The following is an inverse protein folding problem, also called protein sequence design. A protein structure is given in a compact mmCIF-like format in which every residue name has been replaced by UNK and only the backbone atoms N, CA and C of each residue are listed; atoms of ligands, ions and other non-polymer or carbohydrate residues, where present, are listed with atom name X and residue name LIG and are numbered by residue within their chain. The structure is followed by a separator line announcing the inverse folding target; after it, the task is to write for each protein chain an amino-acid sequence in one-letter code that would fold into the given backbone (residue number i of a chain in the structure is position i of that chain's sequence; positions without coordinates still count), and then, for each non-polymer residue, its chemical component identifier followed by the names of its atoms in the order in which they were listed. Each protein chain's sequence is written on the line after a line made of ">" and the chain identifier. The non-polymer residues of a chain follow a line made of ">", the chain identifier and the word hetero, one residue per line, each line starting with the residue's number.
data_IF_096206319220
#
_entry.id   IF_096206319220
#
_cell.length_a   1.000
_cell.length_b   1.000
_cell.length_c   1.000
_cell.angle_alpha   90.00
_cell.angle_beta   90.00
_cell.angle_gamma   90.00
#
_symmetry.space_group_name_H-M   'P 1'
#
loop_
_entity.id
_entity.type
_entity.pdbx_description
1 polymer ?
#
# COMPACT_ATOMS: atom_id res chain seq x y z
N UNK A 1 -5.59 23.56 -16.24
CA UNK A 1 -5.18 23.71 -14.96
C UNK A 1 -3.64 23.25 -15.06
N UNK A 2 -2.72 23.60 -14.27
CA UNK A 2 -1.74 22.52 -13.34
C UNK A 2 -1.90 21.46 -13.26
N UNK A 3 -1.36 20.44 -13.50
CA UNK A 3 -1.27 19.33 -13.02
C UNK A 3 -0.59 19.20 -11.87
N UNK A 4 -2.18 19.18 -10.53
CA UNK A 4 -1.93 18.80 -9.27
C UNK A 4 -1.43 17.93 -9.14
N UNK A 5 0.14 17.90 -8.67
CA UNK A 5 0.80 16.27 -8.71
C UNK A 5 -0.21 15.82 -7.57
N UNK A 6 -0.52 14.08 -8.51
CA UNK A 6 -1.91 13.19 -7.77
C UNK A 6 -1.43 12.62 -6.31
N UNK A 7 -0.47 12.67 -5.84
CA UNK A 7 -0.12 12.43 -4.64
C UNK A 7 -0.73 13.70 -4.04
N UNK A 8 -0.19 15.15 -4.14
CA UNK A 8 -0.71 16.33 -3.18
C UNK A 8 -1.84 16.44 -3.33
N UNK A 9 -2.84 15.67 -4.23
CA UNK A 9 -4.47 15.50 -3.97
C UNK A 9 -4.42 14.22 -3.04
N UNK A 10 -4.19 13.21 -3.08
CA UNK A 10 -3.99 12.10 -2.66
C UNK A 10 -3.89 12.28 -1.13
N UNK A 11 -3.12 12.97 -0.81
CA UNK A 11 -2.23 13.00 0.66
C UNK A 11 -3.53 14.63 0.89
N UNK A 12 -4.13 15.89 0.04
CA UNK A 12 -4.80 16.61 1.11
C UNK A 12 -6.35 16.12 1.01
N UNK A 13 -6.65 14.72 0.45
CA UNK A 13 -7.91 13.95 0.77
C UNK A 13 -8.29 12.91 1.81
N UNK A 14 -6.43 12.72 2.13
CA UNK A 14 -6.41 11.29 3.06
C UNK A 14 -6.82 12.21 4.53
N UNK A 15 -7.96 10.98 4.98
CA UNK A 15 -8.37 11.55 6.51
C UNK A 15 -7.07 10.35 7.12
N UNK A 16 -6.48 10.91 7.35
CA UNK A 16 -5.22 10.81 8.93
C UNK A 16 -5.96 10.58 10.46
N UNK A 17 -5.60 9.08 10.89
CA UNK A 17 -6.12 8.78 11.97
C UNK A 17 -4.90 10.00 12.66
N UNK A 18 -5.21 9.91 14.26
CA UNK A 18 -4.55 10.32 15.32
C UNK A 18 -3.10 9.87 15.50
N UNK A 19 -2.07 10.58 15.12
CA UNK A 19 -0.82 10.99 15.25
C UNK A 19 -0.02 9.52 13.87
N UNK A 20 -0.97 9.57 13.08
CA UNK A 20 -0.69 8.59 11.77
C UNK A 20 0.56 10.18 11.34
N UNK A 21 1.42 9.69 10.50
CA UNK A 21 2.74 10.36 9.51
C UNK A 21 3.35 9.57 8.29
N UNK A 22 2.99 10.57 7.55
CA UNK A 22 3.48 10.40 6.33
C UNK A 22 4.56 10.80 6.31
N UNK A 23 5.93 9.39 5.55
CA UNK A 23 6.77 9.08 5.84
C UNK A 23 7.75 8.90 4.40
N UNK A 24 7.04 7.99 3.17
CA UNK A 24 7.37 8.33 1.97
C UNK A 24 6.22 8.85 0.84
N UNK A 25 6.68 9.25 -0.09
CA UNK A 25 5.60 9.06 -1.43
C UNK A 25 6.48 9.36 -2.99
N UNK A 26 5.21 8.74 -3.55
CA UNK A 26 6.10 9.15 -4.62
C UNK A 26 4.82 8.54 -5.81
N UNK A 27 5.11 9.87 -6.63
CA UNK A 27 4.54 9.99 -7.79
C UNK A 27 4.62 9.11 -8.80
N UNK A 28 3.86 8.78 -10.28
CA UNK A 28 4.12 8.17 -11.60
C UNK A 28 4.29 6.63 -11.11
N UNK A 29 4.02 6.18 -10.20
CA UNK A 29 4.29 4.85 -9.78
C UNK A 29 3.11 3.91 -10.62
N UNK A 30 3.31 2.61 -11.12
CA UNK A 30 2.90 1.98 -11.53
C UNK A 30 2.64 0.52 -10.77
N UNK A 31 1.22 0.12 -10.04
CA UNK A 31 0.98 -0.66 -9.62
C UNK A 31 0.93 -2.21 -10.69
N UNK A 32 1.60 -3.27 -10.48
CA UNK A 32 1.14 -4.48 -10.83
C UNK A 32 0.73 -5.29 -10.00
N UNK A 33 -0.45 -6.03 -10.57
CA UNK A 33 -1.34 -7.12 -9.44
C UNK A 33 -0.94 -8.32 -10.37
N UNK A 34 -0.58 -9.33 -9.93
CA UNK A 34 -0.74 -10.06 -10.53
C UNK A 34 -1.49 -11.86 -9.93
N UNK A 35 -2.41 -11.17 -9.35
CA UNK A 35 -3.26 -12.32 -8.42
C UNK A 35 -4.63 -12.57 -8.70
N UNK A 36 -5.07 -13.62 -8.76
CA UNK A 36 -6.76 -13.90 -8.57
C UNK A 36 -7.13 -13.47 -7.24
N UNK A 37 -7.97 -12.32 -6.64
CA UNK A 37 -8.95 -12.18 -6.01
C UNK A 37 -10.39 -12.98 -6.31
N UNK A 38 -9.87 -13.53 -5.67
CA UNK A 38 -11.58 -14.36 -5.16
C UNK A 38 -12.06 -13.87 -3.96
N UNK A 39 -13.26 -12.96 -4.00
CA UNK A 39 -13.78 -12.14 -3.08
C UNK A 39 -13.85 -13.03 -1.62
N UNK A 40 -13.59 -12.48 -0.89
CA UNK A 40 -13.88 -12.89 0.79
C UNK A 40 -14.67 -11.84 1.66
N UNK A 41 -15.59 -12.55 2.17
CA UNK A 41 -16.38 -11.75 2.68
C UNK A 41 -16.65 -11.33 3.96
N UNK A 42 -15.17 -11.16 4.71
CA UNK A 42 -15.26 -10.25 5.88
C UNK A 42 -14.25 -9.33 5.99
N UNK A 43 -13.94 -8.10 6.26
CA UNK A 43 -12.94 -7.38 6.96
C UNK A 43 -11.82 -6.83 6.17
N UNK A 44 -10.89 -5.50 6.60
CA UNK A 44 -10.07 -5.21 5.05
C UNK A 44 -8.75 -5.66 5.07
N UNK A 45 -7.87 -5.78 4.03
CA UNK A 45 -7.28 -4.63 2.97
C UNK A 45 -8.81 -4.45 2.56
N UNK A 46 -9.13 -3.51 2.15
CA UNK A 46 -10.50 -3.05 0.76
C UNK A 46 -9.69 -3.40 -0.38
N UNK A 47 -9.24 -3.99 -1.21
CA UNK A 47 -8.36 -4.70 -2.20
C UNK A 47 -9.47 -4.46 -3.53
N UNK A 48 -9.72 -3.28 -4.47
CA UNK A 48 -10.79 -2.67 -4.86
C UNK A 48 -11.09 -4.23 -6.08
N UNK A 49 -12.10 -4.83 -5.73
CA UNK A 49 -13.01 -5.68 -6.67
C UNK A 49 -13.05 -5.95 -7.91
N UNK A 50 -12.05 -4.71 -8.26
CA UNK A 50 -11.13 -4.01 -9.91
C UNK A 50 -10.29 -4.72 -10.12
N UNK A 51 -9.58 -5.38 -8.97
CA UNK A 51 -7.85 -6.31 -9.64
C UNK A 51 -8.64 -7.48 -9.64
N UNK A 52 -8.73 -8.23 -11.33
CA UNK A 52 -8.60 -9.38 -11.57
C UNK A 52 -7.71 -9.87 -12.43
N UNK A 53 -6.91 -10.69 -12.56
CA UNK A 53 -5.82 -11.26 -13.38
C UNK A 53 -4.34 -10.19 -13.44
N UNK A 54 -3.99 -10.05 -14.64
CA UNK A 54 -2.65 -9.54 -14.69
C UNK A 54 -2.92 -8.15 -14.82
N UNK A 55 -2.73 -7.40 -13.70
CA UNK A 55 -3.93 -5.67 -13.96
C UNK A 55 -2.29 -4.61 -13.67
N UNK A 56 -2.32 -3.63 -14.40
CA UNK A 56 -1.39 -2.64 -14.37
C UNK A 56 -2.42 -1.72 -14.07
N UNK A 57 -1.88 -0.64 -13.32
CA UNK A 57 -2.35 0.60 -12.89
C UNK A 57 -1.70 1.27 -12.77
N UNK A 58 -1.01 2.16 -14.62
CA UNK A 58 -0.41 2.97 -14.02
C UNK A 58 -0.51 4.51 -13.72
N UNK A 59 0.81 5.52 -13.16
CA UNK A 59 0.55 7.07 -13.08
C UNK A 59 -0.21 7.05 -11.50
N UNK A 60 0.20 5.93 -10.63
CA UNK A 60 -0.76 6.30 -9.17
C UNK A 60 0.26 6.80 -8.65
N UNK A 61 0.14 7.15 -7.14
CA UNK A 61 1.00 7.94 -6.47
C UNK A 61 1.13 6.53 -5.00
N UNK A 62 1.98 6.19 -4.90
CA UNK A 62 2.38 5.11 -3.61
C UNK A 62 2.69 6.22 -2.44
N UNK A 63 1.87 5.79 -1.11
CA UNK A 63 2.40 6.51 -0.15
C UNK A 63 2.82 5.63 1.23
N UNK A 64 3.73 5.74 1.95
CA UNK A 64 3.77 4.78 2.94
C UNK A 64 3.45 6.22 4.37
N UNK A 65 2.96 5.63 5.30
CA UNK A 65 3.05 5.90 6.59
C UNK A 65 3.03 5.15 7.43
N UNK A 66 3.69 5.85 8.99
CA UNK A 66 3.34 4.58 10.08
C UNK A 66 2.38 3.94 10.41
N UNK A 67 1.26 3.88 9.54
CA UNK A 67 0.42 2.99 10.04
C UNK A 67 -0.14 1.80 8.69
N UNK A 68 0.08 2.40 7.41
CA UNK A 68 -0.58 1.95 6.82
C UNK A 68 0.16 2.18 5.24
N UNK A 69 -0.27 1.48 4.52
CA UNK A 69 0.71 2.02 2.80
C UNK A 69 -0.44 1.92 2.11
N UNK A 70 -0.59 3.13 0.71
CA UNK A 70 -1.29 3.34 -0.06
C UNK A 70 -1.22 3.46 -1.34
N UNK A 71 -2.07 3.17 -2.21
CA UNK A 71 -1.51 3.52 -3.66
C UNK A 71 -3.07 3.46 -4.28
N UNK A 72 -3.12 4.98 -4.79
CA UNK A 72 -4.10 5.82 -5.26
C UNK A 72 -3.73 5.74 -7.13
N UNK A 73 -4.90 5.75 -7.55
CA UNK A 73 -4.87 6.33 -9.17
C UNK A 73 -5.38 7.33 -9.59
N UNK A 74 -5.55 8.32 -10.50
CA UNK A 74 -6.56 9.01 -11.38
C UNK A 74 -7.84 7.84 -11.32
N UNK A 75 -8.96 8.58 -10.61
CA UNK A 75 -10.23 7.97 -10.57
C UNK A 75 -10.95 8.65 -11.67
N UNK A 76 -12.68 8.16 -11.56
CA UNK A 76 -13.32 8.76 -12.82
C UNK A 76 -13.29 10.07 -12.64
N UNK A 77 -13.52 11.10 -13.89
CA UNK A 77 -14.24 12.45 -13.98
C UNK A 77 -15.28 12.21 -13.42
N UNK A 78 -16.10 13.55 -12.67
CA UNK A 78 -17.13 13.18 -12.19
C UNK A 78 -17.19 15.26 -11.88
N UNK A 79 -18.44 15.68 -12.92
CA UNK A 79 -18.73 16.89 -13.22
C UNK A 79 -17.48 18.28 -13.73
N UNK A 80 -16.27 17.79 -13.60
CA UNK A 80 -15.37 18.55 -13.75
C UNK A 80 -14.33 17.82 -13.09
N UNK A 81 -14.18 17.57 -11.83
CA UNK A 81 -13.62 17.43 -11.20
C UNK A 81 -12.61 16.12 -10.99
N UNK A 82 -11.50 15.52 -11.23
CA UNK A 82 -11.15 13.85 -11.07
C UNK A 82 -10.99 13.84 -9.44
N UNK A 83 -11.48 13.04 -9.28
CA UNK A 83 -11.23 12.73 -7.36
C UNK A 83 -10.32 10.97 -7.39
N UNK A 84 -8.89 11.08 -6.74
CA UNK A 84 -8.23 10.16 -6.58
C UNK A 84 -9.25 8.65 -6.52
N UNK A 85 -8.46 7.59 -7.37
CA UNK A 85 -9.21 6.41 -6.42
C UNK A 85 -8.35 5.65 -5.73
N UNK A 86 -8.66 5.30 -4.40
CA UNK A 86 -7.59 4.35 -3.44
C UNK A 86 -7.78 3.40 -4.14
N UNK A 87 -6.88 2.07 -5.16
CA UNK A 87 -7.03 1.47 -5.17
C UNK A 87 -6.37 -0.16 -4.54
N UNK A 88 -5.51 0.32 -3.96
CA UNK A 88 -4.65 -0.36 -2.44
C UNK A 88 -4.88 -0.09 -1.01
N UNK A 89 -4.80 -0.16 -0.52
CA UNK A 89 -4.93 0.29 1.09
C UNK A 89 -4.33 -1.13 1.96
N UNK A 90 -3.43 -1.01 2.50
CA UNK A 90 -3.14 -2.34 3.22
C UNK A 90 -2.62 -1.50 5.36
N UNK A 91 -2.73 -1.80 6.17
CA UNK A 91 -2.39 -1.71 7.20
C UNK A 91 -1.33 -2.01 7.27
N UNK A 92 0.16 -1.89 7.67
CA UNK A 92 1.19 -2.36 8.03
C UNK A 92 1.48 -3.45 9.55
N UNK A 93 0.40 -3.75 10.00
CA UNK A 93 0.15 -4.84 10.29
C UNK A 93 -0.17 -5.70 9.66
N UNK A 94 -0.81 -5.61 8.75
CA UNK A 94 -0.87 -7.14 7.89
C UNK A 94 -0.10 -7.09 6.62
N UNK A 95 1.07 -6.16 6.49
CA UNK A 95 1.96 -6.39 5.62
C UNK A 95 2.98 -7.65 6.29
N UNK A 96 2.66 -8.65 5.72
CA UNK A 96 4.31 -10.26 6.30
C UNK A 96 5.37 -9.61 5.49
N UNK A 97 5.68 -8.98 4.27
CA UNK A 97 7.04 -8.68 4.18
C UNK A 97 7.05 -7.45 3.13
N UNK A 98 8.14 -6.65 2.93
CA UNK A 98 8.39 -6.13 1.61
C UNK A 98 9.96 -6.38 1.03
N UNK A 99 9.96 -6.14 0.01
CA UNK A 99 11.04 -7.30 -0.83
C UNK A 99 10.80 -6.49 -2.48
N UNK A 100 12.35 -6.47 -2.88
CA UNK A 100 12.74 -6.21 -4.46
C UNK A 100 12.61 -7.33 -5.04
N UNK A 101 11.91 -7.47 -6.72
CA UNK A 101 11.76 -8.21 -7.35
C UNK A 101 12.65 -8.19 -8.61
N UNK A 102 13.70 -8.56 -8.27
CA UNK A 102 14.85 -8.10 -9.66
C UNK A 102 14.31 -8.98 -10.88
N UNK A 103 13.92 -8.27 -11.94
CA UNK A 103 13.79 -8.29 -13.56
C UNK A 103 13.69 -7.63 -14.37
N UNK A 104 13.53 -7.09 -15.73
CA UNK A 104 13.49 -6.17 -16.87
C UNK A 104 13.88 -5.01 -15.73
N UNK A 105 12.97 -4.37 -15.07
CA UNK A 105 12.43 -3.61 -14.27
C UNK A 105 12.69 -3.87 -12.27
N UNK A 106 13.16 -3.11 -12.03
CA UNK A 106 13.44 -3.29 -10.61
C UNK A 106 12.00 -3.05 -10.03
N UNK A 107 11.40 -4.31 -9.36
CA UNK A 107 10.20 -3.61 -8.79
C UNK A 107 9.99 -3.71 -7.37
N UNK A 108 8.83 -2.93 -6.12
CA UNK A 108 9.34 -3.05 -4.75
C UNK A 108 7.79 -4.40 -5.04
N UNK A 109 7.94 -5.09 -3.66
CA UNK A 109 7.33 -6.29 -3.54
C UNK A 109 6.70 -6.06 -2.18
N UNK A 110 5.22 -5.77 -1.70
CA UNK A 110 4.54 -5.91 -0.98
C UNK A 110 3.69 -7.06 -0.85
N UNK A 111 4.13 -7.78 0.19
CA UNK A 111 3.33 -9.11 0.41
C UNK A 111 2.15 -9.16 1.70
N UNK A 112 1.18 -9.18 1.58
CA UNK A 112 0.39 -9.30 2.38
C UNK A 112 0.13 -10.63 3.06
N UNK A 113 -0.35 -10.31 4.16
CA UNK A 113 -0.98 -11.85 5.19
C UNK A 113 -2.47 -11.74 5.13
N UNK A 114 -3.15 -12.77 4.01
CA UNK A 114 -4.47 -12.62 4.14
C UNK A 114 -5.44 -13.71 3.97
N UNK A 115 -4.68 -14.86 4.90
CA UNK A 115 -5.23 -16.02 5.36
C UNK A 115 -4.19 -17.07 6.12
N UNK A 116 -4.78 -17.42 6.80
CA UNK A 116 -3.85 -18.48 7.75
C UNK A 116 -2.13 -19.52 6.62
N UNK A 117 -2.48 -19.34 4.99
CA UNK A 117 -1.66 -20.16 4.31
C UNK A 117 -1.57 -19.42 2.89
N UNK A 118 -2.26 -18.11 3.38
CA UNK A 118 -2.22 -17.21 1.93
C UNK A 118 -1.48 -15.56 1.96
N UNK A 119 -0.41 -15.55 1.41
CA UNK A 119 -0.05 -14.44 0.75
C UNK A 119 -0.26 -14.05 -0.33
N UNK A 120 -0.77 -12.66 -0.39
CA UNK A 120 -1.10 -12.01 -2.01
C UNK A 120 0.06 -10.81 -1.86
N UNK A 121 0.90 -10.84 -3.09
CA UNK A 121 1.83 -10.02 -3.44
C UNK A 121 1.43 -8.85 -4.39
N UNK A 122 2.18 -7.74 -4.34
CA UNK A 122 1.91 -6.71 -5.14
C UNK A 122 2.59 -6.13 -5.44
N UNK A 123 3.12 -5.26 -6.88
CA UNK A 123 4.01 -4.98 -6.96
C UNK A 123 4.08 -3.52 -7.41
N UNK A 124 5.19 -2.97 -7.26
CA UNK A 124 5.41 -1.20 -7.23
C UNK A 124 6.47 -0.95 -8.26
N UNK A 125 6.53 0.01 -9.36
CA UNK A 125 7.12 0.07 -9.80
C UNK A 125 7.64 1.65 -9.24
N UNK A 126 8.54 1.68 -8.33
CA UNK A 126 9.73 2.71 -8.10
C UNK A 126 11.10 3.56 -7.70
N UNK A 127 11.03 4.14 -7.92
CA UNK A 127 12.80 4.85 -8.35
C UNK A 127 13.54 4.58 -7.59
N UNK A 128 13.54 4.31 -6.21
CA UNK A 128 14.46 3.24 -5.55
C UNK A 128 13.50 2.08 -4.65
N UNK A 129 13.52 1.04 -5.06
CA UNK A 129 13.13 0.02 -4.65
C UNK A 129 13.66 -0.39 -2.89
N UNK A 130 14.70 -0.09 -3.04
CA UNK A 130 15.48 -0.83 -1.45
C UNK A 130 15.00 0.35 -0.29
N UNK A 131 15.34 1.52 -0.91
CA UNK A 131 14.56 2.25 0.10
C UNK A 131 13.10 2.63 0.45
N UNK A 132 12.64 2.14 -0.08
CA UNK A 132 10.98 1.71 0.18
C UNK A 132 10.85 0.35 0.99
N UNK A 133 11.97 -0.62 1.00
CA UNK A 133 11.54 -2.17 1.13
C UNK A 133 12.34 -1.51 2.78
N UNK A 134 13.18 -1.02 3.11
CA UNK A 134 13.85 -0.69 4.42
C UNK A 134 12.97 0.34 5.45
N UNK A 135 11.88 1.09 4.35
CA UNK A 135 11.49 1.89 5.61
C UNK A 135 10.27 1.00 5.89
N UNK A 136 9.47 0.40 5.24
CA UNK A 136 8.78 -0.80 5.00
C UNK A 136 9.19 -2.06 6.25
N UNK A 137 10.02 -2.47 6.43
CA UNK A 137 10.16 -3.60 6.99
C UNK A 137 11.10 -2.91 8.18
N UNK A 138 11.39 -1.87 8.52
CA UNK A 138 11.65 -0.72 9.78
C UNK A 138 10.44 -1.11 10.50
N UNK A 139 9.12 -0.77 9.79
CA UNK A 139 7.48 -0.55 10.60
C UNK A 139 7.04 -1.93 11.11
N UNK A 140 7.29 -3.13 10.05
CA UNK A 140 6.91 -4.10 10.29
C UNK A 140 7.49 -4.39 11.76
N UNK A 141 8.76 -4.38 11.73
CA UNK A 141 9.53 -4.94 13.27
C UNK A 141 9.51 -3.96 14.35
N UNK A 142 9.14 -2.82 14.16
CA UNK A 142 8.33 -2.04 15.42
C UNK A 142 7.08 -2.44 15.92
N UNK A 143 5.89 -2.86 15.06
CA UNK A 143 5.20 -3.44 15.27
C UNK A 143 4.79 -4.61 16.07
N UNK A 144 5.94 -5.41 15.46
CA UNK A 144 6.08 -7.07 16.04
C UNK A 144 6.26 -7.05 17.51
N UNK A 145 7.33 -5.65 17.84
CA UNK A 145 7.99 -5.45 19.34
C UNK A 145 7.20 -4.77 20.16
N UNK A 146 5.81 -4.28 19.49
CA UNK A 146 4.67 -3.78 20.12
C UNK A 146 3.78 -4.49 20.62
N UNK A 147 3.44 -5.69 19.88
CA UNK A 147 2.80 -6.86 20.06
C UNK A 147 3.37 -7.61 21.26
N UNK A 148 4.75 -8.27 20.79
CA UNK A 148 5.08 -9.10 21.81
C UNK A 148 5.28 -8.68 23.42
N UNK A 149 5.62 -7.71 23.54
CA UNK A 149 5.78 -6.36 25.10
C UNK A 149 4.23 -6.13 25.72
N UNK A 150 2.93 -6.61 24.99
CA UNK A 150 1.39 -6.59 24.83
C UNK A 150 0.92 -7.72 25.79
N UNK A 151 1.86 -9.03 25.16
CA UNK A 151 1.35 -10.14 25.33
C UNK A 151 2.10 -10.64 26.97
N UNK A 152 3.14 -10.11 26.98
CA UNK A 152 4.25 -11.00 28.07
C UNK A 152 3.39 -9.47 29.34
N UNK A 153 2.68 -8.69 29.58
CA UNK A 153 1.73 -7.61 30.41
C UNK A 153 0.63 -8.07 30.64
N UNK A 154 -0.04 -9.27 29.81
CA UNK A 154 -1.32 -9.58 30.28
C UNK A 154 -1.05 -11.23 31.26
N UNK A 155 -0.20 -11.76 31.85
CA UNK A 155 0.18 -12.71 32.57
C UNK A 155 0.33 -12.14 33.87
N UNK A 156 0.14 -11.29 34.48
CA UNK A 156 -0.17 -10.65 35.86
C UNK A 156 -1.30 -10.49 36.34
#
# INVERSE_FOLDING_TARGET
>A
MPEIDLAKRVIANLALYPREQILLVESNVNMVFRGGIRRYPRGPPEISTKLEGWTIKPNGALILTNRRIIFAAEGRKFLLLKVPEVLFEAPISMVYSASVAEGKVRELVISLETGIWRKDKFYFSVKDPDSWVRSINELISLNNKTKDSKEDTSEK
#
